data_IF_298791150364
#
_entry.id   IF_298791150364
#
_cell.length_a   1.000
_cell.length_b   1.000
_cell.length_c   1.000
_cell.angle_alpha   90.00
_cell.angle_beta   90.00
_cell.angle_gamma   90.00
#
_symmetry.space_group_name_H-M   'P 1'
#
loop_
_entity.id
_entity.type
_entity.pdbx_description
1 polymer ?
#
# COMPACT_ATOMS: atom_id res chain seq x y z
N UNK A 1 -5.10 -46.30 -4.43
CA UNK A 1 -4.57 -44.79 -4.18
C UNK A 1 -5.48 -43.43 -4.67
N UNK A 2 -6.75 -43.49 -4.74
CA UNK A 2 -7.03 -41.93 -5.26
C UNK A 2 -7.72 -41.42 -4.46
N UNK A 3 -8.04 -42.37 -3.10
CA UNK A 3 -8.58 -41.44 -1.97
C UNK A 3 -7.82 -40.61 -1.16
N UNK A 4 -6.65 -40.74 -1.20
CA UNK A 4 -5.45 -39.91 -0.38
C UNK A 4 -5.38 -38.94 -1.38
N UNK A 5 -5.06 -38.53 -2.68
CA UNK A 5 -4.94 -37.80 -3.54
C UNK A 5 -6.41 -36.62 -3.41
N UNK A 6 -7.32 -36.83 -3.25
CA UNK A 6 -8.58 -36.07 -2.96
C UNK A 6 -8.94 -35.72 -1.74
N UNK A 7 -8.47 -36.27 -0.89
CA UNK A 7 -7.96 -35.29 0.81
C UNK A 7 -7.17 -34.47 0.79
N UNK A 8 -6.02 -34.75 0.26
CA UNK A 8 -4.67 -33.50 0.08
C UNK A 8 -5.21 -32.60 -0.78
N UNK A 9 -6.06 -32.83 -1.95
CA UNK A 9 -6.30 -31.71 -2.80
C UNK A 9 -7.36 -30.59 -2.14
N UNK A 10 -8.61 -31.75 -1.35
CA UNK A 10 -9.40 -30.69 -0.11
C UNK A 10 -9.18 -30.03 0.74
N UNK A 11 -7.65 -30.49 1.47
CA UNK A 11 -6.72 -29.43 2.20
C UNK A 11 -6.05 -29.18 1.80
N UNK A 12 -5.38 -28.91 0.98
CA UNK A 12 -5.10 -27.71 0.25
C UNK A 12 -5.98 -26.71 -0.09
N UNK A 13 -7.37 -27.11 -0.51
CA UNK A 13 -8.47 -25.78 -1.08
C UNK A 13 -8.74 -25.60 0.12
N UNK A 14 -9.37 -26.17 1.25
CA UNK A 14 -9.08 -25.68 2.32
C UNK A 14 -8.63 -24.05 2.81
N UNK A 15 -6.80 -25.14 2.97
CA UNK A 15 -6.20 -24.02 3.54
C UNK A 15 -5.85 -22.62 2.35
N UNK A 16 -5.92 -23.20 1.42
CA UNK A 16 -5.79 -21.94 0.32
C UNK A 16 -7.55 -20.25 0.59
N UNK A 17 -8.67 -21.65 0.90
CA UNK A 17 -9.59 -20.54 1.18
C UNK A 17 -9.83 -20.00 2.90
N UNK A 18 -9.20 -20.70 3.80
CA UNK A 18 -8.71 -19.89 4.65
C UNK A 18 -7.76 -18.50 4.97
N UNK A 19 -6.99 -19.05 4.14
CA UNK A 19 -6.04 -17.98 3.57
C UNK A 19 -6.30 -16.75 3.20
N UNK A 20 -7.87 -16.75 2.36
CA UNK A 20 -7.88 -15.97 1.57
C UNK A 20 -9.15 -15.27 2.32
N UNK A 21 -9.89 -15.88 2.88
CA UNK A 21 -10.60 -15.46 4.31
C UNK A 21 -9.94 -14.42 5.51
N UNK A 22 -8.62 -15.20 5.42
CA UNK A 22 -7.43 -14.09 6.75
C UNK A 22 -7.31 -12.93 6.35
N UNK A 23 -7.05 -13.26 4.98
CA UNK A 23 -5.95 -11.88 4.06
C UNK A 23 -6.99 -10.88 4.20
N UNK A 24 -8.77 -11.45 3.88
CA UNK A 24 -9.94 -10.28 3.65
C UNK A 24 -10.05 -9.43 4.94
N UNK A 25 -10.47 -10.02 6.08
CA UNK A 25 -10.02 -9.58 7.44
C UNK A 25 -8.84 -8.79 7.64
N UNK A 26 -7.49 -8.34 7.09
CA UNK A 26 -7.06 -8.09 7.41
C UNK A 26 -6.91 -6.33 6.89
N UNK A 27 -7.09 -6.72 5.36
CA UNK A 27 -7.43 -5.38 4.49
C UNK A 27 -9.13 -4.26 4.92
N UNK A 28 -9.60 -5.42 5.80
CA UNK A 28 -10.74 -4.74 6.51
C UNK A 28 -10.19 -3.54 7.92
N UNK A 29 -9.00 -4.15 8.04
CA UNK A 29 -8.51 -2.79 9.48
C UNK A 29 -7.73 -2.11 8.80
N UNK A 30 -7.48 -1.66 7.51
CA UNK A 30 -6.53 -0.40 7.24
C UNK A 30 -7.84 0.76 7.33
N UNK A 31 -6.84 1.80 7.75
CA UNK A 31 -7.52 2.59 8.33
C UNK A 31 -7.07 4.18 8.52
N UNK A 32 -7.40 5.15 7.23
CA UNK A 32 -6.99 6.32 7.09
C UNK A 32 -5.96 6.56 8.91
N UNK A 33 -4.68 7.10 8.05
CA UNK A 33 -3.58 7.47 9.84
C UNK A 33 -3.26 8.79 9.12
N UNK A 34 -2.85 8.96 8.15
CA UNK A 34 -2.40 10.15 7.38
C UNK A 34 -2.41 10.76 6.20
N UNK A 35 -3.20 12.17 5.61
CA UNK A 35 -3.50 12.69 4.90
C UNK A 35 -2.69 13.67 3.92
N UNK A 36 -1.74 13.91 3.00
CA UNK A 36 -1.42 14.66 2.55
C UNK A 36 -1.76 15.42 1.17
N UNK A 37 -1.68 16.73 0.81
CA UNK A 37 -1.81 16.84 -0.59
C UNK A 37 -0.18 17.49 -1.18
N UNK A 38 -0.35 17.30 -2.69
CA UNK A 38 0.87 17.78 -3.74
C UNK A 38 0.77 18.39 -4.39
N UNK A 39 1.05 19.36 -4.80
CA UNK A 39 0.97 20.06 -6.70
C UNK A 39 1.92 19.32 -7.43
N UNK A 40 2.95 18.11 -6.64
CA UNK A 40 3.75 17.36 -7.87
C UNK A 40 2.70 16.48 -8.65
N UNK A 41 3.13 16.27 -9.84
CA UNK A 41 2.82 15.08 -10.36
C UNK A 41 2.73 13.85 -9.43
N UNK A 42 1.91 12.72 -10.43
CA UNK A 42 1.81 11.51 -9.68
C UNK A 42 2.67 11.14 -9.77
N UNK A 43 3.76 10.74 -10.77
CA UNK A 43 4.72 10.06 -11.10
C UNK A 43 6.21 10.54 -10.27
N UNK A 44 6.12 11.62 -10.11
CA UNK A 44 7.57 12.22 -9.61
C UNK A 44 7.39 11.74 -7.83
N UNK A 45 5.91 11.71 -7.38
CA UNK A 45 5.50 11.55 -5.76
C UNK A 45 5.61 10.03 -5.92
N UNK A 46 5.23 9.45 -6.61
CA UNK A 46 5.82 8.02 -6.56
C UNK A 46 6.70 7.62 -6.28
N UNK A 47 7.93 8.52 -7.30
CA UNK A 47 9.38 8.19 -7.18
C UNK A 47 10.20 8.47 -6.03
N UNK A 48 9.38 9.52 -5.44
CA UNK A 48 10.12 10.00 -4.28
C UNK A 48 9.79 8.96 -3.44
N UNK A 49 8.56 8.59 -3.02
CA UNK A 49 8.25 7.37 -2.38
C UNK A 49 8.64 6.58 -2.10
N UNK A 50 8.86 5.52 -3.33
CA UNK A 50 9.76 4.58 -4.26
C UNK A 50 11.73 5.11 -3.29
N UNK A 51 12.11 6.13 -3.91
CA UNK A 51 13.66 5.95 -3.70
C UNK A 51 13.85 6.00 -1.90
N UNK A 52 13.12 6.06 -0.95
CA UNK A 52 13.51 6.01 0.46
C UNK A 52 14.08 4.50 0.47
N UNK A 53 15.18 4.15 -0.13
CA UNK A 53 15.91 2.80 0.27
C UNK A 53 16.46 2.31 1.52
N UNK A 54 16.79 3.19 2.05
CA UNK A 54 17.57 3.52 3.46
C UNK A 54 16.80 3.39 4.68
N UNK A 55 15.95 4.75 4.89
CA UNK A 55 14.98 5.02 6.27
C UNK A 55 13.49 5.19 5.32
N UNK A 56 13.28 4.86 4.46
CA UNK A 56 11.92 5.22 3.50
C UNK A 56 10.81 4.04 3.80
N UNK A 57 9.87 4.51 3.63
CA UNK A 57 8.37 3.63 3.61
C UNK A 57 8.47 2.47 3.59
N UNK A 58 9.33 1.51 2.57
CA UNK A 58 9.59 0.26 2.28
C UNK A 58 8.49 0.04 1.56
N UNK A 59 8.08 0.85 0.37
CA UNK A 59 7.78 0.60 -1.24
C UNK A 59 8.50 0.22 -2.06
N UNK A 60 8.81 -0.87 -2.37
CA UNK A 60 10.10 -1.53 -3.06
C UNK A 60 9.33 -1.71 -4.46
N UNK A 61 9.90 -1.14 -5.66
CA UNK A 61 9.86 -1.09 -6.78
C UNK A 61 9.61 -2.89 -7.35
N UNK A 62 10.42 -3.85 -6.35
CA UNK A 62 10.67 -5.27 -6.45
C UNK A 62 9.54 -6.15 -5.50
N UNK A 63 8.86 -5.32 -4.52
CA UNK A 63 7.77 -6.16 -3.67
C UNK A 63 6.59 -5.30 -3.53
N UNK A 64 6.51 -4.49 -4.38
CA UNK A 64 5.25 -3.90 -4.53
C UNK A 64 5.12 -2.62 -5.37
N UNK A 65 4.74 -3.23 -6.70
CA UNK A 65 4.76 -2.04 -7.82
C UNK A 65 3.19 -1.39 -7.08
N UNK A 66 3.20 0.07 -7.76
CA UNK A 66 1.83 0.78 -7.88
C UNK A 66 0.79 -0.23 -8.36
N UNK A 67 -0.03 -0.10 -8.19
CA UNK A 67 -1.61 -0.47 -8.56
C UNK A 67 -2.05 0.56 -8.69
N UNK A 68 -3.45 0.53 -10.13
CA UNK A 68 -4.03 1.50 -10.37
C UNK A 68 -5.53 0.67 -9.89
N UNK A 69 -6.12 0.93 -8.81
CA UNK A 69 -7.63 1.00 -8.92
C UNK A 69 -8.31 0.55 -9.97
N UNK A 70 -8.75 -0.65 -10.49
CA UNK A 70 -9.42 -1.10 -11.67
C UNK A 70 -11.32 -0.32 -11.39
N UNK A 71 -11.40 0.10 -10.31
CA UNK A 71 -12.65 1.05 -9.83
C UNK A 71 -12.76 2.39 -9.85
N UNK A 72 -11.07 3.04 -9.46
CA UNK A 72 -10.84 4.16 -9.63
C UNK A 72 -9.86 4.45 -10.40
N UNK A 73 -9.65 4.34 -11.77
CA UNK A 73 -8.23 4.90 -12.47
C UNK A 73 -7.41 6.10 -11.65
N UNK A 74 -8.18 7.14 -11.50
CA UNK A 74 -7.69 8.02 -10.52
C UNK A 74 -6.71 7.85 -9.60
N UNK A 75 -6.94 6.77 -8.73
CA UNK A 75 -6.59 6.13 -7.55
C UNK A 75 -5.00 4.91 -8.00
N UNK A 76 -3.93 5.25 -7.63
CA UNK A 76 -2.82 4.50 -7.79
C UNK A 76 -2.37 4.22 -6.32
N UNK A 77 -2.41 3.15 -6.33
CA UNK A 77 -1.99 2.35 -4.70
C UNK A 77 -0.50 1.51 -4.64
N UNK A 78 0.10 1.31 -3.41
CA UNK A 78 0.95 0.78 -2.93
C UNK A 78 1.04 0.09 -1.89
N UNK A 79 1.16 -1.29 -1.89
CA UNK A 79 0.94 -1.75 -0.45
C UNK A 79 2.79 -2.38 -0.16
N UNK A 80 2.66 -2.35 1.51
CA UNK A 80 3.83 -2.86 2.51
C UNK A 80 3.07 -3.84 3.78
N UNK A 81 3.29 -4.74 3.26
CA UNK A 81 3.09 -5.63 3.89
C UNK A 81 3.30 -5.92 5.12
N UNK A 82 4.73 -5.71 5.27
CA UNK A 82 5.81 -6.02 6.55
C UNK A 82 5.42 -5.20 7.24
N UNK A 83 4.90 -3.95 7.18
CA UNK A 83 5.01 -2.73 7.86
C UNK A 83 3.33 -2.54 7.90
N UNK A 84 2.46 -3.33 7.55
CA UNK A 84 0.99 -3.69 7.51
C UNK A 84 -0.06 -1.65 7.11
N UNK A 85 1.08 -1.29 5.98
CA UNK A 85 0.70 -0.50 5.20
C UNK A 85 0.55 -0.23 3.75
N UNK A 86 -0.78 0.94 3.96
CA UNK A 86 -0.95 0.83 2.22
C UNK A 86 -1.12 2.34 1.98
N UNK A 87 -0.54 3.22 0.93
CA UNK A 87 -0.86 4.48 0.02
C UNK A 87 -1.09 4.31 -0.89
N UNK A 88 -1.77 5.62 -0.79
CA UNK A 88 -2.95 6.26 -2.15
C UNK A 88 -2.57 7.30 -2.45
N UNK A 89 -2.19 7.28 -4.03
CA UNK A 89 -1.84 8.48 -5.02
C UNK A 89 -3.30 8.76 -5.46
N UNK A 90 -3.75 9.43 -5.32
CA UNK A 90 -5.18 9.93 -5.99
C UNK A 90 -5.19 11.43 -6.63
N UNK A 91 -5.70 11.28 -8.35
CA UNK A 91 -5.17 12.65 -8.89
C UNK A 91 -6.36 13.19 -8.74
N UNK A 92 -6.81 14.32 -7.96
CA UNK A 92 -7.57 15.35 -7.90
C UNK A 92 -7.85 16.88 -8.59
N UNK A 93 -7.84 16.61 -9.79
CA UNK A 93 -7.44 17.37 -10.61
C UNK A 93 -6.21 18.34 -10.64
N UNK A 94 -5.76 19.45 -10.51
CA UNK A 94 -4.22 19.99 -10.51
C UNK A 94 -3.53 19.69 -9.07
N UNK A 95 -4.49 19.08 -8.25
CA UNK A 95 -3.51 18.30 -6.82
C UNK A 95 -3.59 16.81 -6.82
N UNK A 96 -2.63 16.31 -6.22
CA UNK A 96 -2.57 14.40 -5.57
C UNK A 96 -2.92 14.79 -4.24
N UNK A 97 -3.90 13.89 -3.86
CA UNK A 97 -4.13 13.40 -2.26
C UNK A 97 -3.14 12.57 -2.03
N UNK A 98 -2.19 12.62 -1.24
CA UNK A 98 -2.18 10.92 -0.83
C UNK A 98 -2.65 10.68 0.44
N UNK A 99 -2.95 9.63 0.64
CA UNK A 99 -3.46 8.62 1.33
C UNK A 99 -2.78 7.53 2.49
N UNK A 100 -2.12 7.80 3.84
CA UNK A 100 -1.18 6.78 4.06
C UNK A 100 -2.74 5.62 5.24
N UNK A 101 -2.51 4.25 4.67
CA UNK A 101 -3.99 3.71 6.08
C UNK A 101 -2.43 2.38 6.12
N UNK A 102 -2.80 2.60 7.66
CA UNK A 102 -1.99 1.48 8.38
C UNK A 102 -3.19 0.70 8.83
N UNK A 103 -2.76 -0.49 10.02
CA UNK A 103 -3.46 -1.45 10.27
C UNK A 103 -4.09 -0.49 11.88
N UNK A 104 -5.74 -0.72 12.11
CA UNK A 104 -6.13 -0.31 12.69
C UNK A 104 -6.36 1.49 12.95
N UNK A 105 -5.66 2.33 11.74
CA UNK A 105 -5.20 3.32 11.88
C UNK A 105 -4.07 4.24 12.86
N UNK A 106 -3.00 3.17 13.31
CA UNK A 106 -2.06 3.23 14.09
C UNK A 106 -1.18 4.65 13.12
N UNK A 107 -0.55 5.70 14.28
CA UNK A 107 0.15 6.69 13.44
C UNK A 107 1.01 6.19 12.79
N UNK A 108 1.64 7.10 11.93
CA UNK A 108 3.35 7.19 11.27
C UNK A 108 4.46 6.92 11.85
N UNK A 109 5.41 6.09 11.85
CA UNK A 109 6.40 6.78 12.52
C UNK A 109 7.47 7.65 11.86
N UNK A 110 7.62 8.68 13.58
CA UNK A 110 8.09 9.77 13.08
C UNK A 110 9.07 10.06 11.59
N UNK A 111 9.87 8.91 11.41
CA UNK A 111 11.08 8.53 10.57
C UNK A 111 10.49 8.34 9.34
N UNK A 112 8.77 7.43 9.30
CA UNK A 112 8.17 7.59 7.75
C UNK A 112 7.41 9.57 7.36
N UNK A 113 7.07 10.23 9.01
CA UNK A 113 6.61 11.17 8.43
C UNK A 113 7.16 12.25 7.99
N UNK A 114 8.70 12.53 8.66
CA UNK A 114 9.85 13.42 7.90
C UNK A 114 9.75 13.10 6.59
N UNK A 115 10.13 11.91 6.01
CA UNK A 115 10.45 10.92 4.70
C UNK A 115 9.70 11.89 4.00
N UNK A 116 7.88 11.77 4.51
CA UNK A 116 6.67 12.13 4.08
C UNK A 116 7.09 13.84 3.14
N UNK A 117 7.40 14.46 4.47
CA UNK A 117 7.45 15.75 4.55
C UNK A 117 8.28 16.42 3.65
N UNK A 118 9.92 15.51 3.58
CA UNK A 118 10.73 16.12 2.71
C UNK A 118 10.35 15.81 0.94
N UNK A 119 9.75 14.57 1.01
CA UNK A 119 8.94 14.29 -0.42
C UNK A 119 8.30 15.51 -1.14
N UNK A 120 7.49 15.92 -0.14
CA UNK A 120 6.32 16.96 -0.53
C UNK A 120 7.00 18.06 -0.39
N UNK A 121 7.80 18.67 0.50
CA UNK A 121 8.51 20.01 0.25
C UNK A 121 9.99 19.94 -1.44
N UNK A 122 10.05 18.96 -1.70
CA UNK A 122 10.88 19.11 -2.97
C UNK A 122 10.37 18.95 -3.91
N UNK A 123 8.68 19.07 -3.96
CA UNK A 123 7.84 19.41 -5.10
C UNK A 123 7.74 20.30 -5.28
N UNK A 124 7.72 21.40 -4.35
CA UNK A 124 7.72 22.77 -4.01
C UNK A 124 9.01 23.60 -4.65
N UNK A 125 9.91 23.44 -5.12
CA UNK A 125 11.22 23.77 -5.79
C UNK A 125 11.67 23.80 -6.98
#
# INVERSE_FOLDING_TARGET
MTVSFLLVVGLLAWVFWMSAALAGKEAARSRLSFEARSSMFAEDLRDCLEQGRVEGLGIRRKDGAWQTNADAPAVSFAENPARHMRIEVIEAGDERVLRFYTRDGAALYRSDRRFIDACLADGHA
#
